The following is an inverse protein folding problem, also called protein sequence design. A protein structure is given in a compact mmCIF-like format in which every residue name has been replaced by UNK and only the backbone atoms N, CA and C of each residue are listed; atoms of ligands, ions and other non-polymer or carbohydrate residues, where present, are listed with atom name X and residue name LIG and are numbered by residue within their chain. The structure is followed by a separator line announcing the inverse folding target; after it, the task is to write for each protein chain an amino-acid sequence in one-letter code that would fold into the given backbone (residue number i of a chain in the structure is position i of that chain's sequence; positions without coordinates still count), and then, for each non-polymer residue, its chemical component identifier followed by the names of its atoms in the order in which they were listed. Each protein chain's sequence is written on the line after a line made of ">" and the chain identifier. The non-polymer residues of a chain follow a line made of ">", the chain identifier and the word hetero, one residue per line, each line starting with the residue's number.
data_IF_994591971656
#
_entry.id   IF_994591971656
#
_cell.length_a   1.000
_cell.length_b   1.000
_cell.length_c   1.000
_cell.angle_alpha   90.00
_cell.angle_beta   90.00
_cell.angle_gamma   90.00
#
_symmetry.space_group_name_H-M   'P 1'
#
loop_
_entity.id
_entity.type
_entity.pdbx_description
1 polymer ?
#
# COMPACT_ATOMS: atom_id res chain seq x y z
N UNK A 1 10.62 -29.91 -14.40
CA UNK A 1 9.63 -29.87 -13.21
C UNK A 1 8.67 -29.53 -13.85
N UNK A 2 7.35 -29.89 -13.42
CA UNK A 2 6.11 -28.95 -14.57
C UNK A 2 5.93 -27.81 -13.51
N UNK A 3 6.14 -26.08 -14.22
CA UNK A 3 5.94 -25.02 -13.64
C UNK A 3 4.68 -24.82 -12.56
N UNK A 4 4.43 -25.25 -12.07
CA UNK A 4 2.92 -25.17 -10.94
C UNK A 4 3.00 -24.33 -9.97
N UNK A 5 2.34 -23.15 -9.89
CA UNK A 5 2.45 -22.60 -8.45
C UNK A 5 1.87 -23.27 -6.96
N UNK A 6 2.16 -22.75 -6.24
CA UNK A 6 2.04 -23.74 -4.88
C UNK A 6 0.19 -23.92 -5.02
N UNK A 7 -0.18 -24.61 -4.09
CA UNK A 7 -1.66 -24.63 -4.03
C UNK A 7 -2.48 -23.87 -3.36
N UNK A 8 -1.96 -23.46 -1.98
CA UNK A 8 -1.80 -22.38 -1.17
C UNK A 8 -1.21 -20.79 -1.52
N UNK A 9 -1.36 -20.85 -3.10
CA UNK A 9 -0.93 -19.12 -3.32
C UNK A 9 -1.70 -18.36 -3.40
N UNK A 10 -1.40 -17.10 -2.43
CA UNK A 10 -2.47 -16.11 -2.80
C UNK A 10 -2.99 -15.20 -3.81
N UNK A 11 -4.12 -15.13 -4.61
CA UNK A 11 -4.84 -14.55 -5.63
C UNK A 11 -6.06 -13.41 -4.90
N UNK A 12 -5.63 -12.56 -5.30
CA UNK A 12 -7.12 -11.64 -4.96
C UNK A 12 -6.62 -9.98 -4.98
N UNK A 13 -7.61 -8.95 -4.25
CA UNK A 13 -6.99 -7.44 -4.52
C UNK A 13 -6.61 -6.73 -3.21
N UNK A 14 -6.22 -5.45 -3.25
CA UNK A 14 -6.19 -4.52 -2.23
C UNK A 14 -7.19 -3.29 -2.26
N UNK A 15 -7.64 -2.56 -1.37
CA UNK A 15 -8.06 -1.27 -0.91
C UNK A 15 -7.71 -0.27 -0.03
N UNK A 16 -8.13 0.03 -0.12
CA UNK A 16 -7.77 1.41 1.06
C UNK A 16 -9.52 2.21 1.81
N UNK A 17 -9.46 1.87 2.55
CA UNK A 17 -10.90 2.44 3.61
C UNK A 17 -11.16 4.08 2.88
N UNK A 18 -10.44 4.71 2.99
CA UNK A 18 -10.55 5.90 2.61
C UNK A 18 -10.86 6.19 0.52
N UNK A 19 -10.73 5.44 0.15
CA UNK A 19 -10.62 5.20 -1.57
C UNK A 19 -11.60 4.13 -1.97
N UNK A 20 -12.42 3.38 -0.67
CA UNK A 20 -13.64 3.03 -1.30
C UNK A 20 -14.86 3.10 -0.25
N UNK A 21 -14.64 3.35 0.99
CA UNK A 21 -15.68 3.13 2.17
C UNK A 21 -16.71 4.35 1.87
N UNK A 22 -16.50 5.58 1.69
CA UNK A 22 -17.15 6.33 2.38
C UNK A 22 -17.71 6.72 3.57
N UNK A 23 -18.79 7.32 3.62
CA UNK A 23 -19.93 7.17 4.56
C UNK A 23 -19.20 7.82 5.60
N UNK A 24 -18.60 8.74 5.73
CA UNK A 24 -17.22 9.79 6.32
C UNK A 24 -18.22 10.15 8.16
N UNK A 25 -19.11 10.01 7.99
CA UNK A 25 -19.93 10.80 9.33
C UNK A 25 -20.59 10.28 9.72
N UNK A 26 -20.78 8.83 9.06
CA UNK A 26 -21.48 7.57 9.55
C UNK A 26 -20.94 6.76 10.84
N UNK A 27 -21.84 5.68 11.77
CA UNK A 27 -21.62 4.70 12.60
C UNK A 27 -20.22 4.99 13.84
N UNK A 28 -20.61 6.48 14.13
CA UNK A 28 -19.59 6.95 15.51
C UNK A 28 -18.54 7.28 14.11
N UNK A 29 -18.19 7.48 13.33
CA UNK A 29 -16.58 7.54 12.96
C UNK A 29 -15.72 9.35 13.17
N UNK A 30 -15.07 9.42 13.41
CA UNK A 30 -14.24 10.43 13.73
C UNK A 30 -13.80 10.94 13.33
N UNK A 31 -13.29 11.79 12.40
CA UNK A 31 -12.47 12.95 11.87
C UNK A 31 -11.36 12.75 11.20
N UNK A 32 -10.88 11.69 10.09
CA UNK A 32 -9.68 11.31 9.61
C UNK A 32 -9.37 12.55 9.09
N UNK A 33 -7.76 12.65 8.70
CA UNK A 33 -7.08 13.35 7.97
C UNK A 33 -7.43 13.96 6.52
N UNK A 34 -7.99 12.82 5.64
CA UNK A 34 -8.53 13.53 4.77
C UNK A 34 -9.88 13.88 4.44
N UNK A 35 -10.54 13.88 5.63
CA UNK A 35 -11.66 14.38 5.90
C UNK A 35 -11.88 16.30 5.27
N UNK A 36 -10.40 16.32 6.07
CA UNK A 36 -10.00 18.01 5.81
C UNK A 36 -9.01 18.40 5.31
N UNK A 37 -7.93 17.69 4.45
CA UNK A 37 -7.25 17.98 3.76
C UNK A 37 -7.99 18.85 2.63
N UNK A 38 -6.74 19.99 2.02
CA UNK A 38 -7.25 20.65 0.68
C UNK A 38 -7.47 19.91 -0.28
N UNK A 39 -8.15 19.66 -1.16
CA UNK A 39 -8.10 18.98 -2.53
C UNK A 39 -8.47 19.62 -3.71
N UNK A 40 -8.18 19.43 -4.69
CA UNK A 40 -8.42 19.70 -6.26
C UNK A 40 -10.02 19.87 -6.39
N UNK A 41 -10.39 21.13 -6.49
CA UNK A 41 -11.95 21.27 -7.15
C UNK A 41 -12.14 20.69 -8.33
N UNK A 42 -11.12 20.43 -8.75
CA UNK A 42 -11.77 19.63 -10.32
C UNK A 42 -11.90 17.88 -10.09
N UNK A 43 -11.13 17.33 -8.56
CA UNK A 43 -11.58 16.18 -8.28
C UNK A 43 -12.55 15.91 -7.53
N UNK A 44 -13.09 14.62 -7.32
CA UNK A 44 -14.18 14.28 -6.16
C UNK A 44 -13.58 14.74 -4.87
N UNK A 45 -14.95 14.30 -3.83
CA UNK A 45 -14.39 14.34 -2.21
C UNK A 45 -14.51 12.45 -1.82
N UNK A 46 -13.78 12.48 -0.54
CA UNK A 46 -13.81 11.26 -0.02
C UNK A 46 -15.15 10.91 0.75
N UNK A 47 -16.37 11.42 0.80
CA UNK A 47 -17.66 11.40 1.47
C UNK A 47 -18.49 10.19 0.77
N UNK A 48 -18.47 9.65 -0.18
CA UNK A 48 -19.28 8.40 -0.85
C UNK A 48 -17.95 7.36 -1.37
N UNK A 49 -16.45 7.85 -1.81
CA UNK A 49 -16.30 6.67 -2.43
C UNK A 49 -16.88 6.05 -3.28
N UNK A 50 -16.67 4.87 -3.09
CA UNK A 50 -17.46 3.59 -3.93
C UNK A 50 -18.72 3.31 -3.34
N UNK A 51 -18.95 3.64 -1.93
CA UNK A 51 -19.96 3.29 -1.06
C UNK A 51 -19.94 1.71 -0.49
N UNK A 52 -18.22 1.43 -0.62
CA UNK A 52 -17.90 0.23 -0.11
C UNK A 52 -18.64 -0.39 1.20
N UNK A 53 -18.59 0.41 1.75
CA UNK A 53 -19.31 0.55 3.20
C UNK A 53 -21.06 -0.19 3.71
N UNK A 54 -21.69 0.60 2.25
CA UNK A 54 -23.03 -0.30 2.40
C UNK A 54 -22.96 -1.57 1.34
N UNK A 55 -21.87 -1.61 0.26
CA UNK A 55 -22.10 -2.34 -0.54
C UNK A 55 -21.17 -3.20 -0.82
N UNK A 56 -20.76 -3.85 0.17
CA UNK A 56 -19.63 -4.77 0.60
C UNK A 56 -20.24 -6.13 0.48
N UNK A 57 -21.29 -6.59 0.59
CA UNK A 57 -21.91 -7.59 0.06
C UNK A 57 -22.14 -7.76 -1.66
N UNK A 58 -21.94 -6.75 -2.52
CA UNK A 58 -22.04 -7.17 -3.70
C UNK A 58 -20.33 -7.27 -4.18
N UNK A 59 -19.41 -6.67 -3.51
CA UNK A 59 -18.21 -6.10 -3.94
C UNK A 59 -17.82 -7.30 -3.98
N UNK A 60 -18.02 -8.29 -2.39
CA UNK A 60 -17.01 -9.66 -1.99
C UNK A 60 -17.80 -10.83 -3.09
N UNK A 61 -19.32 -10.72 -3.61
CA UNK A 61 -19.44 -11.73 -4.48
C UNK A 61 -18.72 -11.49 -5.96
N UNK A 62 -18.66 -10.43 -6.47
CA UNK A 62 -17.61 -10.06 -7.55
C UNK A 62 -16.33 -10.45 -7.44
N UNK A 63 -15.26 -10.47 -5.86
CA UNK A 63 -14.27 -10.82 -5.58
C UNK A 63 -14.35 -11.94 -5.61
N UNK A 64 -15.29 -12.79 -4.95
CA UNK A 64 -15.65 -14.54 -5.33
C UNK A 64 -15.69 -14.87 -6.90
N UNK A 65 -16.55 -13.90 -7.74
CA UNK A 65 -16.50 -14.52 -9.18
C UNK A 65 -15.37 -14.04 -9.84
N UNK A 66 -14.11 -13.21 -9.59
CA UNK A 66 -12.47 -13.31 -10.00
C UNK A 66 -11.84 -14.25 -9.61
N UNK A 67 -12.20 -15.43 -8.55
CA UNK A 67 -11.68 -16.11 -7.90
C UNK A 67 -10.88 -15.86 -6.87
N UNK A 68 -11.13 -15.03 -6.20
CA UNK A 68 -10.17 -14.46 -4.96
C UNK A 68 -10.07 -15.77 -4.09
N UNK A 69 -9.22 -15.91 -3.62
CA UNK A 69 -8.57 -16.53 -1.94
C UNK A 69 -8.39 -15.61 -0.86
N UNK A 70 -7.87 -14.22 -1.12
CA UNK A 70 -7.27 -13.28 -0.27
C UNK A 70 -7.60 -11.59 -0.54
N UNK A 71 -7.67 -11.07 0.10
CA UNK A 71 -8.43 -9.84 0.45
C UNK A 71 -7.44 -9.14 1.31
N UNK A 72 -7.48 -7.86 1.31
CA UNK A 72 -6.12 -7.23 1.95
C UNK A 72 -6.80 -5.49 1.93
N UNK A 73 -7.43 -5.05 3.04
CA UNK A 73 -8.15 -3.78 3.15
C UNK A 73 -7.51 -3.04 4.31
N UNK A 74 -7.55 -1.89 4.37
CA UNK A 74 -7.21 -0.95 5.88
C UNK A 74 -8.57 -0.64 6.79
N UNK A 75 -8.16 -0.82 8.04
CA UNK A 75 -9.32 0.04 8.83
C UNK A 75 -8.76 1.18 8.94
N UNK A 76 -9.65 1.95 8.90
CA UNK A 76 -10.06 3.59 8.93
C UNK A 76 -9.67 3.49 11.02
N UNK A 77 -8.83 3.80 11.80
CA UNK A 77 -8.32 3.75 12.97
C UNK A 77 -9.72 4.94 13.41
N UNK A 78 -10.01 6.38 12.45
CA UNK A 78 -11.10 7.48 13.25
C UNK A 78 -12.41 6.65 13.11
N UNK A 79 -12.55 4.99 12.67
CA UNK A 79 -13.65 4.50 12.78
C UNK A 79 -13.61 3.64 14.33
N UNK A 80 -12.96 3.18 14.90
CA UNK A 80 -12.36 2.25 15.60
C UNK A 80 -12.19 3.21 17.11
N UNK A 81 -11.44 4.27 17.00
CA UNK A 81 -10.91 5.09 17.90
C UNK A 81 -11.32 6.35 17.67
N UNK A 82 -12.43 7.18 17.73
CA UNK A 82 -12.83 8.60 16.74
C UNK A 82 -11.59 10.05 16.78
N UNK A 83 -11.07 10.25 17.87
CA UNK A 83 -9.97 10.91 17.60
C UNK A 83 -8.94 10.31 18.40
N UNK A 84 -8.53 8.75 18.30
CA UNK A 84 -7.26 8.10 17.93
C UNK A 84 -6.53 7.98 19.66
N UNK A 85 -7.00 9.09 20.82
CA UNK A 85 -6.46 8.84 22.15
C UNK A 85 -6.43 7.64 22.73
N UNK A 86 -5.68 7.66 23.96
CA UNK A 86 -5.39 6.65 24.44
C UNK A 86 -6.73 6.28 26.15
N UNK A 87 -7.41 7.42 25.97
CA UNK A 87 -8.15 7.06 26.81
C UNK A 87 -9.95 6.88 26.24
N UNK A 88 -9.95 7.43 25.24
CA UNK A 88 -11.90 7.51 24.22
C UNK A 88 -11.93 6.09 24.08
N UNK A 89 -13.14 5.49 24.74
CA UNK A 89 -13.78 4.53 24.69
C UNK A 89 -13.91 3.93 23.13
N UNK A 90 -13.60 2.52 23.26
CA UNK A 90 -14.14 1.85 21.44
C UNK A 90 -15.28 2.35 21.19
N UNK A 91 -15.63 2.64 19.74
CA UNK A 91 -16.46 2.54 19.16
C UNK A 91 -16.97 1.27 18.40
N UNK A 92 -18.29 0.91 19.34
CA UNK A 92 -18.50 -0.71 18.63
C UNK A 92 -19.35 -0.39 17.34
N UNK A 93 -19.65 0.26 16.91
CA UNK A 93 -20.36 0.18 15.74
C UNK A 93 -19.58 0.31 14.22
N UNK A 94 -17.54 1.17 14.53
CA UNK A 94 -17.15 0.58 13.70
C UNK A 94 -16.25 -0.75 13.62
N UNK A 95 -16.11 -1.00 14.51
CA UNK A 95 -15.82 -2.22 15.02
C UNK A 95 -16.90 -3.30 14.64
N UNK A 96 -18.14 -3.31 14.48
CA UNK A 96 -19.23 -4.06 13.84
C UNK A 96 -19.25 -4.40 12.16
N UNK A 97 -18.68 -3.21 11.90
CA UNK A 97 -18.35 -3.15 10.26
C UNK A 97 -17.79 -3.87 9.99
N UNK A 98 -16.12 -3.90 10.52
CA UNK A 98 -15.43 -4.68 9.80
C UNK A 98 -15.46 -6.24 10.14
N UNK A 99 -15.91 -6.26 11.89
CA UNK A 99 -16.00 -7.67 11.82
C UNK A 99 -17.50 -8.62 10.69
N UNK A 100 -18.26 -7.65 10.40
CA UNK A 100 -19.12 -8.40 9.49
C UNK A 100 -18.57 -8.47 8.03
N UNK A 101 -17.71 -7.31 8.08
CA UNK A 101 -16.83 -7.59 6.79
C UNK A 101 -15.72 -8.83 6.37
N UNK A 102 -15.10 -9.22 7.70
CA UNK A 102 -14.32 -10.34 8.06
C UNK A 102 -15.34 -11.32 7.52
N UNK A 103 -15.92 -11.84 8.61
CA UNK A 103 -17.37 -13.03 8.77
C UNK A 103 -17.92 -13.03 7.49
N UNK A 104 -17.78 -12.10 6.30
CA UNK A 104 -18.49 -12.38 5.01
C UNK A 104 -17.30 -13.02 4.15
N UNK A 105 -16.30 -12.39 4.22
CA UNK A 105 -15.08 -12.52 3.16
C UNK A 105 -14.80 -14.05 3.83
N UNK A 106 -14.59 -14.37 4.82
CA UNK A 106 -14.61 -16.41 5.60
C UNK A 106 -15.55 -17.12 4.91
N UNK A 107 -16.96 -16.40 4.72
CA UNK A 107 -17.60 -16.89 4.09
C UNK A 107 -17.54 -17.21 2.75
N UNK A 108 -17.35 -16.23 2.28
CA UNK A 108 -16.55 -16.64 1.07
C UNK A 108 -16.17 -17.71 0.20
N UNK A 109 -14.94 -17.75 1.12
CA UNK A 109 -13.87 -18.23 1.38
C UNK A 109 -12.63 -17.41 0.97
N UNK A 110 -12.54 -16.16 1.51
CA UNK A 110 -11.63 -15.16 0.47
C UNK A 110 -10.75 -14.98 2.41
N UNK A 111 -9.65 -15.40 2.27
CA UNK A 111 -9.00 -15.17 3.52
C UNK A 111 -8.42 -13.67 3.42
N UNK A 112 -9.00 -13.12 4.70
CA UNK A 112 -8.45 -11.14 5.08
C UNK A 112 -7.16 -11.06 5.23
N UNK A 113 -6.79 -10.02 4.96
CA UNK A 113 -5.61 -9.29 5.74
C UNK A 113 -5.79 -8.08 6.06
N UNK A 114 -5.14 -7.55 7.04
CA UNK A 114 -5.53 -6.51 7.80
C UNK A 114 -4.21 -5.33 7.78
N UNK A 115 -4.45 -4.19 6.83
CA UNK A 115 -3.83 -2.89 7.15
C UNK A 115 -4.12 -2.00 8.16
N UNK A 116 -3.27 -1.69 9.04
CA UNK A 116 -3.50 -0.79 10.58
C UNK A 116 -4.12 0.63 9.87
N UNK A 117 -3.17 0.81 8.99
CA UNK A 117 -2.87 2.34 9.00
C UNK A 117 -2.47 2.66 7.16
N UNK A 118 -3.77 3.28 6.87
CA UNK A 118 -3.36 3.75 4.92
C UNK A 118 -3.17 5.22 5.07
N UNK A 119 -2.32 6.21 5.76
CA UNK A 119 -2.64 7.18 5.57
C UNK A 119 -3.51 8.40 6.06
N UNK A 120 -4.66 7.41 6.87
CA UNK A 120 -5.98 7.76 7.22
C UNK A 120 -6.10 8.16 9.09
N UNK A 121 -5.02 8.64 9.40
CA UNK A 121 -4.77 9.45 10.59
C UNK A 121 -6.26 9.69 11.44
N UNK A 122 -7.16 9.69 12.74
CA UNK A 122 -7.84 11.00 13.40
C UNK A 122 -6.90 12.21 13.29
N UNK A 123 -7.45 13.12 12.89
CA UNK A 123 -7.14 14.54 12.52
C UNK A 123 -7.19 15.21 13.75
N UNK A 124 -7.58 14.65 15.27
CA UNK A 124 -7.79 15.12 16.69
C UNK A 124 -6.10 14.81 16.98
N UNK A 125 -5.52 13.75 16.03
CA UNK A 125 -3.85 13.48 17.19
C UNK A 125 -2.89 14.14 15.71
N UNK A 126 -3.64 14.73 14.71
CA UNK A 126 -2.73 15.52 13.53
C UNK A 126 -2.64 17.08 14.38
N UNK A 127 -4.06 17.39 14.64
CA UNK A 127 -4.15 18.80 14.97
C UNK A 127 -3.31 19.17 16.72
N UNK A 128 -3.28 18.41 17.42
CA UNK A 128 -2.95 18.61 18.43
C UNK A 128 -1.74 18.04 19.04
N UNK A 129 -1.42 17.08 18.53
CA UNK A 129 -0.65 16.35 18.64
C UNK A 129 1.10 16.28 17.29
N UNK A 130 0.99 16.73 16.46
CA UNK A 130 1.68 16.65 14.90
C UNK A 130 1.83 15.54 14.35
N UNK A 131 1.01 14.42 14.58
CA UNK A 131 0.82 13.11 14.08
C UNK A 131 2.26 12.07 14.43
N UNK A 132 2.48 11.64 13.44
CA UNK A 132 3.87 10.85 13.53
C UNK A 132 5.01 11.30 14.73
N UNK A 133 5.50 12.77 14.65
CA UNK A 133 5.98 13.27 15.37
C UNK A 133 5.98 13.50 16.75
N UNK A 134 4.88 12.77 17.15
CA UNK A 134 4.38 12.94 18.77
C UNK A 134 4.65 11.42 19.33
N UNK A 135 5.71 11.29 20.36
CA UNK A 135 5.31 9.42 21.24
C UNK A 135 4.31 9.41 21.74
N UNK A 136 3.49 10.49 22.06
CA UNK A 136 2.22 10.07 22.71
C UNK A 136 1.68 9.24 21.28
N UNK A 137 1.39 10.12 20.23
CA UNK A 137 0.64 9.24 18.51
C UNK A 137 1.29 7.95 18.36
N UNK A 138 2.55 7.50 18.97
CA UNK A 138 2.89 6.34 18.72
C UNK A 138 2.13 5.28 20.05
N UNK A 139 1.99 5.72 21.13
CA UNK A 139 1.59 5.27 22.05
C UNK A 139 0.07 4.72 21.93
N UNK A 140 -0.80 5.65 21.15
CA UNK A 140 -1.90 5.83 20.50
C UNK A 140 -2.09 5.10 19.77
N UNK A 141 -1.11 4.82 18.74
CA UNK A 141 -1.08 4.04 17.44
C UNK A 141 -1.29 1.97 17.71
N UNK A 142 -0.32 2.59 19.06
CA UNK A 142 -0.33 0.98 19.94
C UNK A 142 -1.75 0.37 20.34
N UNK A 143 -2.20 1.05 21.36
CA UNK A 143 -3.65 0.90 21.82
C UNK A 143 -3.99 0.31 20.81
N UNK A 144 -4.75 1.32 19.33
CA UNK A 144 -5.16 1.40 18.20
C UNK A 144 -5.30 -0.29 17.51
N UNK A 145 -3.96 -0.56 17.61
CA UNK A 145 -3.65 -1.94 16.81
C UNK A 145 -3.91 -2.82 18.12
N UNK A 146 -3.58 -3.04 19.16
CA UNK A 146 -4.02 -4.14 20.06
C UNK A 146 -5.78 -4.66 20.39
N UNK A 147 -6.50 -3.29 20.22
CA UNK A 147 -8.05 -3.16 20.19
C UNK A 147 -8.10 -4.09 18.80
N UNK A 148 -7.61 -3.51 17.57
CA UNK A 148 -7.73 -4.40 16.33
C UNK A 148 -7.12 -5.97 16.53
N UNK A 149 -5.93 -6.47 17.58
CA UNK A 149 -5.60 -7.79 17.12
C UNK A 149 -6.62 -8.56 18.42
N UNK A 150 -6.98 -7.73 19.05
CA UNK A 150 -8.01 -8.62 20.28
C UNK A 150 -9.65 -9.01 19.05
N UNK A 151 -10.26 -7.49 18.79
CA UNK A 151 -11.57 -7.75 18.30
C UNK A 151 -11.48 -9.01 16.85
N UNK A 152 -10.62 -8.73 15.91
CA UNK A 152 -9.86 -9.79 14.71
C UNK A 152 -9.13 -10.81 14.60
N UNK A 153 -8.41 -10.63 15.42
CA UNK A 153 -6.90 -11.34 15.43
C UNK A 153 -7.69 -13.41 15.52
N UNK A 154 -8.73 -13.50 16.06
CA UNK A 154 -9.21 -14.53 16.71
C UNK A 154 -9.57 -15.32 14.64
N UNK A 155 -9.78 -14.53 13.74
CA UNK A 155 -10.07 -15.01 12.46
C UNK A 155 -9.11 -14.40 11.43
N UNK A 156 -8.27 -13.31 11.55
CA UNK A 156 -7.24 -12.42 10.38
C UNK A 156 -6.03 -13.06 10.78
N UNK A 157 -5.07 -13.65 9.81
CA UNK A 157 -4.05 -14.27 10.00
C UNK A 157 -2.97 -13.33 9.38
N UNK A 158 -3.49 -12.46 8.69
CA UNK A 158 -2.15 -11.72 8.03
C UNK A 158 -2.51 -10.31 8.11
N UNK A 159 -1.16 -9.82 8.94
CA UNK A 159 -1.15 -8.14 9.43
C UNK A 159 -0.12 -7.44 8.80
N UNK A 160 -0.55 -5.47 9.08
CA UNK A 160 0.43 -5.18 8.47
C UNK A 160 0.18 -3.45 9.22
N UNK A 161 1.16 -2.86 9.66
CA UNK A 161 1.24 -1.83 10.60
C UNK A 161 0.84 -0.76 9.41
N UNK A 162 1.78 -0.18 8.17
CA UNK A 162 1.69 0.69 7.32
C UNK A 162 1.86 0.26 6.04
N UNK A 163 0.98 0.82 5.34
CA UNK A 163 1.14 0.45 3.88
C UNK A 163 1.82 1.42 3.53
N UNK A 164 2.94 0.57 2.53
CA UNK A 164 4.14 1.90 2.20
C UNK A 164 5.47 2.49 3.05
N UNK A 165 5.65 1.91 3.85
CA UNK A 165 6.25 2.35 4.93
C UNK A 165 7.27 3.64 4.80
N UNK A 166 8.00 3.37 3.77
CA UNK A 166 9.18 3.96 2.95
C UNK A 166 8.57 5.25 3.06
N UNK A 167 7.92 5.72 2.33
CA UNK A 167 7.16 7.09 1.91
C UNK A 167 7.10 7.99 3.52
N UNK A 168 7.49 7.32 4.51
CA UNK A 168 7.55 8.56 5.93
C UNK A 168 8.86 8.79 6.15
N UNK A 169 9.46 8.36 5.48
CA UNK A 169 10.95 8.74 5.38
C UNK A 169 11.10 9.79 3.64
N UNK A 170 10.45 9.90 3.32
CA UNK A 170 10.51 10.91 2.02
C UNK A 170 9.36 12.41 1.97
N UNK A 171 8.48 11.87 2.88
CA UNK A 171 7.20 12.75 3.25
C UNK A 171 6.08 13.24 3.98
N UNK A 172 6.33 13.98 5.00
CA UNK A 172 6.17 14.13 6.28
C UNK A 172 4.26 14.00 6.36
N UNK A 173 3.55 14.38 4.89
CA UNK A 173 2.52 14.46 4.77
C UNK A 173 1.86 13.13 4.98
N UNK A 174 2.39 11.96 4.91
CA UNK A 174 2.15 10.77 4.91
C UNK A 174 1.99 10.27 5.93
N UNK A 175 3.25 10.70 7.47
CA UNK A 175 3.52 11.12 8.45
C UNK A 175 2.35 11.36 9.19
N UNK A 176 1.36 11.94 8.57
CA UNK A 176 1.10 13.66 9.06
C UNK A 176 1.44 14.73 10.26
N UNK A 177 2.68 14.81 10.07
CA UNK A 177 3.50 15.24 10.94
C UNK A 177 4.24 16.64 9.85
N UNK A 178 3.45 17.71 9.30
CA UNK A 178 4.07 18.33 8.71
C UNK A 178 4.55 19.58 9.23
N UNK A 179 4.51 20.03 10.51
CA UNK A 179 4.94 21.05 11.33
C UNK A 179 6.72 20.79 12.01
N UNK A 180 7.31 21.71 11.03
CA UNK A 180 8.43 20.98 11.84
C UNK A 180 8.50 22.37 13.00
N UNK A 181 9.49 21.79 13.83
CA UNK A 181 9.82 22.64 14.98
C UNK A 181 11.02 23.80 14.32
N UNK A 182 10.69 24.53 15.09
CA UNK A 182 11.73 25.68 15.35
C UNK A 182 12.92 25.50 15.05
N UNK A 183 13.94 26.03 14.20
CA UNK A 183 15.71 25.66 14.85
C UNK A 183 15.93 24.01 14.04
N UNK A 184 14.99 23.54 13.31
CA UNK A 184 15.30 22.09 13.39
C UNK A 184 15.10 21.70 11.20
N UNK A 185 16.25 21.43 11.42
CA UNK A 185 16.02 20.85 9.07
C UNK A 185 14.68 20.09 9.01
N UNK A 186 14.44 20.01 7.61
CA UNK A 186 13.25 18.86 7.25
C UNK A 186 13.83 17.80 7.49
N UNK A 187 14.93 17.78 7.06
CA UNK A 187 15.68 16.29 6.80
C UNK A 187 15.67 15.34 8.49
N UNK A 188 16.03 16.58 9.44
CA UNK A 188 16.32 15.94 10.81
C UNK A 188 15.31 15.50 11.32
N UNK A 189 13.86 16.85 10.77
CA UNK A 189 12.74 16.25 11.71
C UNK A 189 12.16 15.03 10.52
N UNK A 190 12.05 15.02 8.91
CA UNK A 190 11.55 13.69 9.02
C UNK A 190 12.37 12.44 8.99
N UNK A 191 13.32 12.14 9.52
CA UNK A 191 14.12 10.72 9.57
C UNK A 191 13.79 10.57 10.86
N UNK A 192 13.53 11.70 12.26
CA UNK A 192 13.07 11.23 13.34
C UNK A 192 11.61 10.87 13.27
N UNK A 193 10.56 11.77 12.50
CA UNK A 193 9.41 11.04 12.31
C UNK A 193 9.40 10.00 12.16
N UNK A 194 10.20 9.34 11.17
CA UNK A 194 10.49 7.50 10.46
C UNK A 194 10.67 6.91 11.13
N UNK A 195 11.15 7.41 12.20
CA UNK A 195 11.84 7.04 13.23
C UNK A 195 11.14 6.52 13.90
N UNK A 196 9.83 7.36 14.66
CA UNK A 196 9.04 7.07 15.50
C UNK A 196 7.91 6.10 14.76
N UNK A 197 7.63 5.83 13.62
CA UNK A 197 6.75 5.16 12.79
C UNK A 197 7.47 3.83 12.72
N UNK A 198 8.45 3.53 12.62
CA UNK A 198 9.10 2.58 12.70
C UNK A 198 8.87 1.78 14.48
N UNK A 199 9.29 2.79 15.53
CA UNK A 199 8.80 2.20 16.63
C UNK A 199 7.37 1.93 16.46
N UNK A 200 6.42 2.57 16.11
CA UNK A 200 4.74 2.42 15.84
C UNK A 200 4.60 0.90 15.32
N UNK A 201 5.15 0.57 14.39
CA UNK A 201 5.68 -0.72 13.38
C UNK A 201 5.96 -1.50 14.63
N UNK A 202 6.92 -1.84 15.18
CA UNK A 202 7.67 -2.40 16.21
C UNK A 202 6.82 -3.03 17.65
N UNK A 203 5.94 -1.93 17.66
CA UNK A 203 4.64 -2.06 19.05
C UNK A 203 3.74 -2.78 18.45
N UNK A 204 3.42 -2.62 17.23
CA UNK A 204 2.22 -3.27 16.47
C UNK A 204 2.73 -4.74 16.26
N UNK A 205 3.99 -5.39 16.02
CA UNK A 205 4.64 -6.37 15.66
C UNK A 205 4.57 -7.15 16.88
N UNK A 206 5.07 -6.30 18.23
CA UNK A 206 4.73 -6.73 19.70
C UNK A 206 3.99 -7.17 20.32
N UNK A 207 3.01 -6.51 19.88
CA UNK A 207 1.32 -6.83 20.40
C UNK A 207 1.13 -8.09 19.70
N UNK A 208 0.87 -8.35 17.88
CA UNK A 208 0.83 -9.13 17.69
C UNK A 208 1.37 -10.58 17.99
N UNK A 209 2.79 -10.66 18.39
CA UNK A 209 3.07 -11.58 19.10
C UNK A 209 2.76 -11.92 20.33
N UNK A 210 1.98 -11.23 20.82
CA UNK A 210 1.96 -11.34 22.24
C UNK A 210 0.91 -12.18 22.42
N UNK A 211 -0.75 -11.44 21.68
CA UNK A 211 -1.54 -11.87 21.38
C UNK A 211 -2.30 -13.09 20.59
N UNK A 212 -1.84 -13.01 19.87
CA UNK A 212 -1.95 -13.81 18.58
C UNK A 212 -0.78 -14.38 17.73
N UNK A 213 0.28 -15.27 18.51
CA UNK A 213 1.59 -15.81 18.10
C UNK A 213 1.52 -16.51 16.70
N UNK A 214 0.17 -17.33 16.45
CA UNK A 214 -0.05 -18.18 15.02
C UNK A 214 0.03 -17.23 14.18
N UNK A 215 -0.19 -15.63 14.21
CA UNK A 215 -0.86 -14.85 13.15
C UNK A 215 0.47 -14.23 12.75
N UNK A 216 0.46 -13.87 10.90
CA UNK A 216 1.72 -12.99 10.36
C UNK A 216 1.88 -11.79 10.76
N UNK A 217 3.06 -10.97 10.46
CA UNK A 217 3.18 -9.92 10.48
C UNK A 217 3.99 -9.42 9.12
N UNK A 218 4.04 -8.61 8.53
CA UNK A 218 4.68 -8.45 6.94
C UNK A 218 5.17 -6.86 7.44
N UNK A 219 6.39 -6.82 6.65
CA UNK A 219 7.24 -5.01 6.42
C UNK A 219 6.62 -4.53 5.50
N UNK A 220 5.98 -3.81 4.96
CA UNK A 220 5.55 -3.17 3.67
C UNK A 220 6.21 -1.89 3.02
N UNK A 221 6.71 -1.61 1.99
CA UNK A 221 7.21 -0.71 1.29
C UNK A 221 6.68 -0.61 0.14
N UNK A 222 6.37 0.88 -0.49
CA UNK A 222 6.28 1.05 -1.90
C UNK A 222 7.92 0.65 -2.59
N UNK A 223 7.97 -0.24 -2.84
CA UNK A 223 9.35 -0.41 -3.82
C UNK A 223 9.42 -0.23 -5.19
N UNK A 224 9.84 0.47 -5.59
CA UNK A 224 10.37 1.04 -7.06
C UNK A 224 11.68 1.14 -7.17
N UNK A 225 12.21 -0.12 -8.06
CA UNK A 225 13.54 -0.03 -8.64
C UNK A 225 13.94 1.14 -9.41
N UNK A 226 15.28 0.90 -8.97
CA UNK A 226 16.34 1.79 -9.77
C UNK A 226 17.09 1.65 -10.95
N UNK A 227 17.03 2.37 -12.02
CA UNK A 227 18.13 1.67 -12.61
C UNK A 227 18.94 3.57 -13.00
N UNK A 228 20.07 2.58 -13.38
CA UNK A 228 21.19 3.76 -14.21
C UNK A 228 20.69 4.16 -15.24
N UNK A 229 20.73 5.52 -16.03
CA UNK A 229 20.73 5.94 -17.34
C UNK A 229 21.51 5.51 -18.09
N UNK A 230 23.45 5.41 -17.53
CA UNK A 230 24.46 5.35 -18.18
C UNK A 230 25.02 4.18 -17.33
N UNK A 231 25.92 4.24 -18.12
CA UNK A 231 26.98 2.30 -17.44
C UNK A 231 28.04 3.22 -16.98
N UNK A 232 27.81 4.62 -16.42
CA UNK A 232 29.49 5.22 -15.60
C UNK A 232 29.59 4.56 -14.47
N UNK A 233 30.72 4.17 -14.08
CA UNK A 233 30.75 3.79 -12.49
C UNK A 233 30.08 4.73 -11.78
N UNK A 234 29.76 6.33 -11.44
CA UNK A 234 29.01 7.21 -10.97
C UNK A 234 27.63 6.85 -10.98
N UNK A 235 27.30 6.87 -11.92
CA UNK A 235 25.66 6.59 -12.02
C UNK A 235 25.25 5.41 -11.43
N UNK A 236 25.81 4.63 -11.96
CA UNK A 236 25.45 2.99 -11.32
C UNK A 236 25.62 3.03 -9.30
N UNK A 237 26.64 3.66 -8.85
CA UNK A 237 27.04 4.04 -7.19
C UNK A 237 25.42 4.91 -6.97
N UNK A 238 25.35 6.15 -7.90
CA UNK A 238 24.11 6.71 -7.35
C UNK A 238 22.95 5.72 -7.37
N UNK A 239 22.86 4.77 -8.33
CA UNK A 239 21.36 4.58 -8.08
C UNK A 239 21.75 3.65 -7.12
N UNK A 240 22.17 2.57 -7.10
CA UNK A 240 22.39 1.83 -5.99
C UNK A 240 22.40 2.32 -4.51
N UNK A 241 22.87 3.68 -4.08
CA UNK A 241 22.35 4.53 -3.22
C UNK A 241 21.12 5.02 -3.12
N UNK A 242 20.57 4.85 -4.06
CA UNK A 242 19.47 5.97 -4.25
C UNK A 242 18.31 4.55 -3.60
N UNK A 243 18.83 3.48 -4.49
CA UNK A 243 17.96 2.27 -4.07
C UNK A 243 18.41 1.94 -2.56
N UNK A 244 19.35 1.84 -1.91
CA UNK A 244 19.42 1.10 -0.58
C UNK A 244 18.79 2.39 0.42
N UNK A 245 19.36 4.10 0.17
CA UNK A 245 18.40 5.17 0.87
C UNK A 245 16.78 5.15 0.75
N UNK A 246 16.46 4.73 -0.11
CA UNK A 246 15.00 5.38 -0.25
C UNK A 246 14.08 3.58 -0.10
N UNK A 247 14.62 2.59 0.04
CA UNK A 247 14.01 1.65 -0.05
C UNK A 247 14.65 0.57 0.74
N UNK A 248 16.03 0.02 0.39
CA UNK A 248 17.12 -0.90 1.24
C UNK A 248 16.93 -0.72 2.75
N UNK A 249 16.91 0.37 3.26
CA UNK A 249 17.06 0.39 4.59
C UNK A 249 15.78 -0.07 5.56
N UNK A 250 14.92 0.16 4.82
CA UNK A 250 13.40 0.16 5.58
C UNK A 250 13.11 -1.60 5.61
N UNK A 251 13.26 -2.12 4.33
CA UNK A 251 13.27 -3.94 4.10
C UNK A 251 14.49 -4.21 5.04
N UNK A 252 15.75 -3.90 4.58
CA UNK A 252 17.27 -4.57 6.03
C UNK A 252 16.50 -4.38 7.71
N UNK A 253 15.76 -3.53 7.89
CA UNK A 253 15.32 -3.13 9.15
C UNK A 253 14.24 -4.00 10.01
N UNK A 254 13.34 -4.33 8.97
CA UNK A 254 12.12 -5.25 9.01
C UNK A 254 12.80 -6.83 8.99
N UNK A 255 13.59 -7.11 8.32
CA UNK A 255 14.54 -8.10 8.50
C UNK A 255 15.45 -8.34 10.04
N UNK A 256 16.02 -7.22 10.03
CA UNK A 256 17.63 -7.80 10.65
C UNK A 256 17.34 -7.37 12.48
N UNK A 257 16.46 -6.30 12.30
CA UNK A 257 15.58 -5.78 13.93
C UNK A 257 16.63 -5.04 14.26
N UNK A 258 17.26 -3.78 12.86
CA UNK A 258 18.21 -2.76 13.72
C UNK A 258 18.64 -2.05 12.02
N UNK A 259 18.44 -0.72 11.90
CA UNK A 259 18.65 0.01 11.03
C UNK A 259 19.85 -0.53 10.84
N UNK A 260 20.49 -0.42 8.98
CA UNK A 260 22.00 -1.21 8.48
C UNK A 260 23.02 0.10 8.43
N UNK A 261 24.48 -0.55 8.82
CA UNK A 261 24.96 0.78 8.82
C UNK A 261 25.34 1.58 7.65
N UNK A 262 25.08 1.42 6.57
CA UNK A 262 24.96 2.56 5.73
C UNK A 262 24.31 4.07 5.73
N UNK A 263 22.65 3.43 6.41
CA UNK A 263 21.86 4.30 6.91
C UNK A 263 22.50 5.20 7.76
N UNK A 264 22.68 4.41 9.19
CA UNK A 264 23.30 5.18 10.27
C UNK A 264 24.45 6.01 9.71
N UNK A 265 25.71 5.77 9.17
CA UNK A 265 26.30 6.51 8.55
C UNK A 265 26.50 7.85 7.51
N UNK A 266 25.17 7.43 6.97
CA UNK A 266 24.62 8.35 5.92
C UNK A 266 23.94 9.45 7.25
N UNK A 267 22.82 9.48 8.43
CA UNK A 267 22.39 10.45 8.81
C UNK A 267 23.49 11.01 10.15
N UNK A 268 24.23 9.99 10.42
CA UNK A 268 25.45 10.55 11.83
C UNK A 268 25.85 11.57 10.76
N UNK A 269 26.55 11.07 9.36
CA UNK A 269 27.81 12.17 9.13
C UNK A 269 26.84 13.74 8.59
N UNK A 270 25.41 13.85 8.74
CA UNK A 270 24.81 15.14 8.06
C UNK A 270 24.01 15.66 9.39
N UNK A 271 24.64 14.93 10.87
CA UNK A 271 23.66 15.39 11.63
C UNK A 271 21.93 14.87 11.88
N UNK A 272 21.43 14.52 11.18
CA UNK A 272 20.41 13.61 11.06
C UNK A 272 19.71 12.35 11.54
N UNK A 273 20.53 12.24 12.74
CA UNK A 273 20.41 10.94 13.02
C UNK A 273 19.24 11.10 14.79
N UNK A 274 18.28 9.70 14.07
CA UNK A 274 16.80 10.40 15.05
C UNK A 274 17.57 10.01 16.28
N UNK A 275 16.83 10.89 17.72
CA UNK A 275 16.94 10.59 18.78
C UNK A 275 16.46 9.35 19.19
N UNK A 276 16.83 8.67 19.62
CA UNK A 276 16.40 7.28 20.53
C UNK A 276 16.12 7.02 21.76
N UNK A 277 14.58 6.31 22.52
CA UNK A 277 14.25 6.39 23.66
C UNK A 277 14.81 5.51 24.04
N UNK A 278 14.31 5.42 25.53
CA UNK A 278 14.70 4.51 26.31
C UNK A 278 14.01 2.95 25.49
N UNK A 279 14.55 2.18 25.41
CA UNK A 279 13.50 0.88 25.23
C UNK A 279 13.84 0.98 23.45
N UNK A 280 13.89 1.71 22.84
CA UNK A 280 13.73 1.90 21.02
C UNK A 280 14.77 0.80 20.14
N UNK A 281 16.03 0.62 20.59
CA UNK A 281 16.59 -0.60 20.37
C UNK A 281 16.29 -2.11 20.52
N UNK A 282 15.67 -2.12 21.65
CA UNK A 282 15.14 -2.89 21.37
C UNK A 282 13.96 -3.97 21.35
N UNK A 283 12.95 -2.99 20.94
CA UNK A 283 11.78 -2.65 20.25
C UNK A 283 11.83 -2.79 18.80
N UNK A 284 13.25 -1.92 17.93
CA UNK A 284 13.57 -2.69 16.80
C UNK A 284 13.87 -4.17 16.80
N UNK A 285 14.12 -5.40 17.39
CA UNK A 285 14.13 -6.26 17.72
C UNK A 285 13.12 -7.24 17.25
N UNK A 286 11.66 -6.62 17.33
CA UNK A 286 10.48 -7.33 17.00
C UNK A 286 10.34 -7.69 15.14
N UNK A 287 10.65 -8.28 14.55
CA UNK A 287 11.06 -8.57 13.38
C UNK A 287 9.74 -9.31 12.31
N UNK A 288 9.66 -8.98 11.06
CA UNK A 288 8.35 -9.72 10.55
C UNK A 288 8.42 -11.07 9.96
N UNK A 289 7.81 -11.91 9.27
CA UNK A 289 7.24 -12.99 8.99
C UNK A 289 8.24 -13.13 7.60
N UNK A 290 7.27 -11.75 6.83
CA UNK A 290 7.83 -11.58 5.48
C UNK A 290 7.54 -10.58 4.79
N UNK A 291 8.08 -10.02 4.10
CA UNK A 291 8.43 -8.63 2.85
C UNK A 291 7.34 -8.38 2.12
N UNK A 292 6.39 -7.70 2.41
CA UNK A 292 5.88 -7.29 1.73
C UNK A 292 6.28 -6.28 0.50
N UNK A 293 5.27 -5.82 -0.75
CA UNK A 293 5.86 -4.54 -1.23
C UNK A 293 4.15 -3.86 -2.32
N UNK A 294 3.99 -3.10 -2.52
CA UNK A 294 3.55 -2.68 -3.42
C UNK A 294 4.85 -2.57 -4.60
N UNK A 295 4.57 -2.38 -6.03
CA UNK A 295 5.17 -2.36 -7.33
C UNK A 295 4.06 -1.86 -8.24
N UNK A 296 4.48 -0.42 -8.90
CA UNK A 296 3.46 0.28 -10.30
C UNK A 296 4.38 0.50 -11.37
N UNK A 297 5.95 0.60 -11.08
CA UNK A 297 6.97 1.16 -12.21
C UNK A 297 8.32 0.83 -11.26
N UNK A 298 9.33 1.11 -12.50
CA UNK A 298 10.64 1.59 -12.32
C UNK A 298 11.27 2.88 -12.51
N UNK A 299 11.96 3.14 -11.69
CA UNK A 299 12.25 4.92 -11.66
C UNK A 299 13.90 4.88 -12.69
N UNK A 300 14.19 5.73 -13.26
CA UNK A 300 15.38 5.74 -13.79
C UNK A 300 16.18 7.14 -13.45
N UNK A 301 17.40 7.03 -13.32
CA UNK A 301 18.02 8.02 -12.91
C UNK A 301 19.72 8.98 -13.26
N UNK A 302 19.90 9.90 -13.79
CA UNK A 302 21.31 10.22 -13.73
C UNK A 302 22.28 10.55 -12.68
N UNK A 303 23.20 10.48 -12.58
CA UNK A 303 24.18 10.78 -12.05
C UNK A 303 24.43 11.66 -11.29
N UNK A 304 24.10 11.61 -10.08
CA UNK A 304 23.81 12.54 -8.69
C UNK A 304 24.57 12.84 -7.74
N UNK A 305 24.41 13.61 -6.64
CA UNK A 305 24.90 13.27 -5.43
C UNK A 305 24.08 13.85 -4.20
N UNK A 306 24.27 13.03 -3.06
CA UNK A 306 23.71 13.46 -1.83
C UNK A 306 24.36 14.24 -1.07
N UNK A 307 23.58 15.75 -1.42
CA UNK A 307 24.32 16.52 -0.47
C UNK A 307 23.84 16.62 1.29
N UNK A 308 24.15 17.67 2.12
CA UNK A 308 23.72 17.77 3.36
C UNK A 308 22.53 18.89 3.78
N UNK A 309 22.24 18.92 2.70
CA UNK A 309 21.01 19.79 3.36
C UNK A 309 19.48 19.54 3.05
N UNK A 310 19.01 18.38 1.69
CA UNK A 310 18.04 17.71 1.29
C UNK A 310 17.85 16.28 1.98
N UNK A 311 17.29 16.00 2.23
CA UNK A 311 16.21 14.68 2.10
C UNK A 311 17.01 13.70 0.78
N UNK A 312 17.21 12.37 0.80
CA UNK A 312 17.63 11.63 0.03
C UNK A 312 16.68 11.44 -1.28
N UNK A 313 15.33 11.24 -0.80
CA UNK A 313 14.28 11.52 -2.14
C UNK A 313 14.46 12.52 -2.62
N UNK A 314 14.72 13.47 -2.58
CA UNK A 314 14.46 14.60 -3.18
C UNK A 314 15.86 15.08 -3.88
N UNK A 315 17.06 14.72 -4.02
CA UNK A 315 18.16 14.03 -4.40
C UNK A 315 18.16 13.55 -5.67
N UNK A 316 17.20 12.44 -5.41
CA UNK A 316 17.13 11.20 -6.11
C UNK A 316 16.10 11.99 -7.06
N UNK A 317 15.12 12.26 -6.61
CA UNK A 317 13.81 12.97 -7.65
C UNK A 317 14.24 14.00 -8.85
N UNK A 318 14.95 14.87 -7.78
CA UNK A 318 15.68 15.92 -9.05
C UNK A 318 17.02 14.82 -10.10
N UNK A 319 16.89 13.99 -10.12
CA UNK A 319 18.03 13.61 -11.39
C UNK A 319 16.76 12.29 -12.14
N UNK A 320 15.97 12.15 -11.34
CA UNK A 320 14.85 10.77 -12.44
C UNK A 320 14.64 11.36 -13.78
N UNK A 321 14.63 10.76 -14.95
CA UNK A 321 14.22 10.67 -15.70
C UNK A 321 13.53 9.51 -16.83
N UNK A 322 12.86 9.93 -17.61
CA UNK A 322 11.92 8.74 -18.39
C UNK A 322 13.14 7.81 -18.78
N UNK A 323 12.88 6.46 -18.78
CA UNK A 323 13.27 5.39 -19.26
C UNK A 323 13.05 5.43 -20.72
N UNK A 324 14.05 5.51 -22.28
CA UNK A 324 13.53 5.70 -23.34
C UNK A 324 13.32 4.14 -23.54
N UNK A 325 13.50 3.43 -23.27
CA UNK A 325 13.00 1.86 -23.27
C UNK A 325 11.83 1.28 -22.86
N UNK A 326 11.36 2.02 -21.46
CA UNK A 326 9.76 1.62 -21.10
C UNK A 326 8.48 2.50 -22.06
N UNK A 327 7.57 1.30 -21.98
CA UNK A 327 6.34 2.73 -22.27
C UNK A 327 5.61 2.84 -20.83
N UNK A 328 5.37 3.69 -21.15
CA UNK A 328 4.31 4.85 -19.77
C UNK A 328 2.94 4.80 -20.44
N UNK A 329 2.02 4.99 -18.84
CA UNK A 329 0.75 5.86 -19.13
C UNK A 329 0.71 6.89 -19.35
N UNK A 330 -1.03 7.44 -19.16
CA UNK A 330 -1.44 9.02 -19.30
C UNK A 330 -0.45 9.43 -17.99
N UNK A 331 -0.07 9.09 -17.21
CA UNK A 331 0.26 9.49 -15.66
C UNK A 331 1.90 9.58 -15.72
N UNK A 332 2.61 9.16 -16.97
CA UNK A 332 3.81 9.18 -17.00
C UNK A 332 4.36 8.37 -16.10
N UNK A 333 4.04 6.92 -15.68
CA UNK A 333 4.48 5.88 -14.91
C UNK A 333 4.29 4.53 -15.86
N UNK A 334 5.69 4.08 -15.92
CA UNK A 334 6.59 3.58 -16.74
C UNK A 334 5.93 1.93 -16.65
N UNK A 335 5.91 1.37 -17.82
CA UNK A 335 5.25 -0.11 -17.26
C UNK A 335 6.65 -0.94 -17.62
N UNK A 336 6.84 -1.62 -16.48
CA UNK A 336 8.07 -2.61 -16.48
C UNK A 336 8.00 -3.23 -15.44
N UNK A 337 7.71 -4.70 -16.43
CA UNK A 337 7.03 -5.54 -15.45
C UNK A 337 8.82 -6.58 -15.71
N UNK A 338 9.85 -6.63 -16.23
CA UNK A 338 11.39 -6.89 -15.82
C UNK A 338 11.98 -6.45 -14.34
N UNK A 339 11.71 -5.05 -14.16
CA UNK A 339 11.65 -4.45 -12.76
C UNK A 339 11.22 -4.96 -11.98
N UNK A 340 9.89 -5.57 -12.05
CA UNK A 340 8.79 -6.52 -10.79
C UNK A 340 9.72 -7.46 -10.46
N UNK A 341 10.01 -8.31 -11.31
CA UNK A 341 11.02 -9.38 -11.33
C UNK A 341 12.28 -9.01 -10.61
N UNK A 342 12.87 -8.08 -10.84
CA UNK A 342 14.24 -7.68 -10.15
C UNK A 342 13.75 -7.00 -8.85
N UNK A 343 12.68 -6.83 -8.52
CA UNK A 343 12.38 -6.19 -7.06
C UNK A 343 11.84 -7.31 -6.59
N UNK A 344 11.18 -8.64 -6.50
CA UNK A 344 10.88 -9.74 -6.34
C UNK A 344 12.18 -10.37 -5.82
N UNK A 345 12.96 -10.18 -6.65
CA UNK A 345 14.34 -11.18 -6.31
C UNK A 345 15.37 -10.07 -5.51
N UNK A 346 15.24 -8.98 -5.72
CA UNK A 346 16.40 -8.54 -4.66
C UNK A 346 15.80 -8.66 -3.18
N UNK A 347 14.47 -8.69 -2.61
CA UNK A 347 13.51 -8.29 -1.62
C UNK A 347 14.01 -9.47 -0.87
N UNK A 348 14.08 -10.75 -1.83
CA UNK A 348 13.99 -12.06 -1.57
C UNK A 348 15.36 -12.22 -0.96
N UNK A 349 16.16 -11.96 -1.99
CA UNK A 349 17.55 -12.69 -1.67
C UNK A 349 18.26 -11.16 -0.87
N UNK A 350 17.70 -10.65 -0.60
CA UNK A 350 18.40 -9.04 0.47
C UNK A 350 18.59 -9.83 2.05
N UNK A 351 17.01 -10.37 2.11
CA UNK A 351 16.36 -10.47 3.37
C UNK A 351 16.26 -12.17 4.05
N UNK A 352 16.30 -12.98 2.99
CA UNK A 352 15.80 -14.87 2.69
C UNK A 352 14.61 -14.69 3.90
N UNK A 353 14.16 -13.77 3.14
CA UNK A 353 12.47 -13.83 3.91
C UNK A 353 11.25 -14.26 2.54
N UNK A 354 10.20 -15.06 2.38
CA UNK A 354 9.30 -15.28 1.62
C UNK A 354 8.59 -13.48 1.41
N UNK A 355 8.44 -13.07 -0.15
CA UNK A 355 7.79 -11.54 -0.62
C UNK A 355 6.59 -12.03 -0.62
N UNK A 356 5.68 -10.71 -0.42
CA UNK A 356 4.19 -11.06 -1.09
C UNK A 356 3.72 -9.47 -1.61
N UNK A 357 3.55 -9.85 -3.11
CA UNK A 357 2.93 -8.56 -3.62
C UNK A 357 1.29 -8.07 -3.07
N UNK A 358 1.66 -7.15 -2.95
CA UNK A 358 -0.10 -6.52 -1.92
C UNK A 358 -0.59 -5.49 -2.94
N UNK A 359 0.44 -5.29 -3.84
CA UNK A 359 -0.35 -4.03 -4.73
C UNK A 359 0.41 -4.09 -6.26
N UNK A 360 -0.60 -4.29 -7.37
CA UNK A 360 0.15 -4.12 -8.75
C UNK A 360 -1.43 -3.60 -9.35
N UNK A 361 -1.12 -3.10 -10.06
CA UNK A 361 -2.17 -2.26 -11.20
C UNK A 361 -1.46 -1.14 -11.64
N UNK A 362 -2.76 -1.32 -12.84
CA UNK A 362 -2.85 -0.02 -13.54
C UNK A 362 -3.65 0.88 -13.81
N UNK A 363 -3.25 2.32 -13.56
CA UNK A 363 -3.84 3.20 -13.47
C UNK A 363 -4.37 3.76 -15.47
N UNK A 364 -5.47 3.90 -15.23
CA UNK A 364 -6.24 3.76 -17.22
C UNK A 364 -7.27 5.06 -17.07
N UNK A 365 -7.33 5.55 -17.98
CA UNK A 365 -8.83 6.49 -17.92
C UNK A 365 -9.81 5.55 -19.26
N UNK A 366 -10.77 5.90 -18.13
CA UNK A 366 -12.22 5.19 -19.39
C UNK A 366 -13.36 6.29 -18.78
N UNK A 367 -12.80 7.13 -19.32
CA UNK A 367 -14.03 8.47 -19.53
C UNK A 367 -15.07 8.49 -20.58
N UNK A 368 -16.65 7.98 -19.82
CA UNK A 368 -17.99 7.68 -20.20
C UNK A 368 -19.11 8.39 -20.18
N UNK A 369 -19.63 9.46 -20.97
CA UNK A 369 -21.02 9.60 -20.64
C UNK A 369 -22.46 8.70 -19.84
N UNK A 370 -23.07 9.03 -19.01
CA UNK A 370 -24.12 7.91 -19.07
C UNK A 370 -24.85 7.28 -19.70
N UNK A 371 -25.16 7.90 -21.08
CA UNK A 371 -25.59 8.04 -22.41
C UNK A 371 -24.88 6.37 -22.87
N UNK A 372 -23.18 6.85 -23.06
CA UNK A 372 -22.37 5.56 -23.90
C UNK A 372 -22.52 4.67 -22.98
N UNK A 373 -22.45 4.60 -21.90
CA UNK A 373 -22.24 3.83 -20.45
C UNK A 373 -23.97 2.86 -20.91
N UNK A 374 -25.05 3.36 -21.00
CA UNK A 374 -26.30 2.85 -21.04
C UNK A 374 -26.51 2.03 -22.66
N UNK A 375 -25.98 3.11 -23.48
CA UNK A 375 -25.64 2.04 -25.00
C UNK A 375 -24.81 1.21 -24.78
N UNK A 376 -23.20 1.14 -24.18
CA UNK A 376 -22.74 0.02 -24.06
C UNK A 376 -23.39 -1.14 -23.47
N UNK A 377 -24.27 -1.05 -22.35
CA UNK A 377 -24.74 -2.08 -21.44
C UNK A 377 -25.93 -2.57 -22.54
N UNK A 378 -26.84 -1.78 -23.28
CA UNK A 378 -28.21 -2.66 -23.48
C UNK A 378 -27.50 -2.77 -25.00
N UNK A 379 -26.65 -2.70 -25.41
CA UNK A 379 -25.68 -3.60 -26.67
C UNK A 379 -25.24 -5.26 -26.17
N UNK A 380 -25.30 -5.45 -24.81
CA UNK A 380 -24.45 -6.74 -24.22
C UNK A 380 -22.72 -6.24 -23.87
N UNK A 381 -22.87 -5.19 -24.23
CA UNK A 381 -21.00 -4.63 -24.26
C UNK A 381 -20.11 -4.66 -23.45
N UNK A 382 -18.85 -4.72 -23.08
CA UNK A 382 -18.31 -4.27 -21.28
C UNK A 382 -17.56 -3.21 -22.20
N UNK A 383 -16.73 -2.50 -21.10
CA UNK A 383 -15.33 -1.82 -21.51
C UNK A 383 -14.38 -2.84 -21.65
N UNK A 384 -13.92 -2.79 -23.15
CA UNK A 384 -12.71 -3.12 -23.76
C UNK A 384 -11.11 -2.73 -23.00
N UNK A 385 -10.40 -3.79 -22.28
CA UNK A 385 -9.73 -2.85 -21.39
C UNK A 385 -8.62 -3.67 -21.74
N UNK A 386 -8.01 -4.32 -22.69
CA UNK A 386 -6.98 -4.97 -22.73
C UNK A 386 -5.32 -4.48 -22.56
N UNK A 387 -5.16 -2.96 -22.44
CA UNK A 387 -4.15 -2.65 -21.30
C UNK A 387 -3.69 -2.84 -20.28
N UNK A 388 -4.67 -3.30 -19.62
CA UNK A 388 -4.86 -3.93 -18.27
C UNK A 388 -4.83 -5.62 -18.35
N UNK A 389 -5.24 -6.12 -19.01
CA UNK A 389 -4.82 -7.64 -19.33
C UNK A 389 -3.25 -7.44 -19.53
N UNK A 390 -2.70 -6.69 -20.69
CA UNK A 390 -1.46 -7.06 -20.84
C UNK A 390 -0.55 -6.67 -19.72
N UNK A 391 -0.90 -5.76 -18.93
CA UNK A 391 -0.04 -5.05 -17.84
C UNK A 391 -0.17 -6.39 -16.65
N UNK A 392 -0.99 -7.08 -16.48
CA UNK A 392 -1.06 -8.03 -15.53
C UNK A 392 -0.91 -9.45 -16.15
N UNK A 393 -0.81 -9.48 -16.95
CA UNK A 393 -0.12 -11.14 -17.82
C UNK A 393 0.87 -10.83 -17.93
N UNK A 394 1.82 -9.76 -18.10
CA UNK A 394 3.03 -10.06 -18.17
C UNK A 394 3.95 -9.36 -17.05
N UNK A 395 3.27 -8.77 -16.01
CA UNK A 395 3.43 -9.04 -14.47
C UNK A 395 4.03 -10.40 -13.63
N UNK A 396 2.65 -11.00 -14.11
CA UNK A 396 2.33 -12.15 -13.45
C UNK A 396 3.45 -12.93 -14.32
N UNK A 397 3.66 -12.74 -15.43
CA UNK A 397 4.89 -13.68 -16.21
C UNK A 397 6.09 -13.75 -15.12
N UNK A 398 6.13 -12.12 -15.48
CA UNK A 398 7.78 -12.00 -14.81
C UNK A 398 8.09 -12.12 -12.99
N UNK A 399 6.74 -12.52 -12.59
CA UNK A 399 6.80 -13.45 -11.51
C UNK A 399 6.97 -14.57 -11.52
N UNK A 400 6.22 -15.57 -12.08
CA UNK A 400 6.27 -16.97 -12.33
C UNK A 400 7.89 -17.20 -12.52
N UNK A 401 8.44 -16.40 -13.54
CA UNK A 401 9.72 -16.71 -13.65
C UNK A 401 10.71 -16.28 -12.67
N UNK A 402 10.80 -15.35 -12.22
CA UNK A 402 11.23 -14.92 -10.35
C UNK A 402 11.10 -16.22 -9.62
N UNK A 403 9.68 -16.68 -9.12
CA UNK A 403 9.47 -17.61 -8.58
C UNK A 403 10.48 -19.48 -8.84
N UNK A 404 9.84 -19.70 -10.03
CA UNK A 404 10.41 -20.77 -11.18
C UNK A 404 11.61 -20.85 -11.43
N UNK A 405 13.09 -19.95 -12.04
CA UNK A 405 13.56 -19.72 -12.25
C UNK A 405 14.67 -18.93 -11.45
N UNK A 406 14.57 -18.36 -10.84
CA UNK A 406 15.30 -17.25 -10.13
C UNK A 406 15.62 -18.31 -8.25
N UNK A 407 14.12 -18.75 -7.99
CA UNK A 407 14.15 -19.26 -6.83
C UNK A 407 13.59 -18.59 -5.70
N UNK A 408 13.11 -17.62 -6.08
CA UNK A 408 12.24 -16.60 -5.44
C UNK A 408 10.61 -17.20 -4.77
N UNK A 409 10.65 -17.20 -2.98
CA UNK A 409 10.12 -17.84 -2.51
C UNK A 409 8.73 -16.52 -2.19
N UNK A 410 7.84 -16.48 -3.34
CA UNK A 410 6.36 -15.68 -3.36
C UNK A 410 5.11 -16.00 -2.71
N UNK A 411 4.42 -15.39 -1.72
CA UNK A 411 3.42 -16.38 -0.93
C UNK A 411 1.97 -15.41 -2.03
N UNK A 412 2.05 -14.86 -3.08
CA UNK A 412 1.22 -14.41 -3.66
C UNK A 412 1.02 -13.30 -4.65
N UNK A 413 -0.32 -12.99 -5.35
CA UNK A 413 -0.28 -11.65 -6.34
C UNK A 413 -1.57 -11.03 -5.83
N UNK A 414 -1.27 -9.77 -5.26
CA UNK A 414 -2.33 -9.24 -4.68
C UNK A 414 -2.58 -7.93 -5.80
N UNK A 415 -3.89 -7.73 -6.55
CA UNK A 415 -4.06 -6.62 -7.46
C UNK A 415 -4.57 -4.98 -7.28
N UNK A 416 -3.78 -3.87 -7.41
CA UNK A 416 -4.48 -2.91 -6.60
C UNK A 416 -6.08 -2.39 -6.84
N UNK A 417 -6.65 -2.25 -6.13
CA UNK A 417 -8.59 -1.57 -6.71
C UNK A 417 -8.73 -2.45 -7.90
N UNK A 418 -8.72 -3.61 -7.41
CA UNK A 418 -9.93 -4.61 -7.97
C UNK A 418 -11.50 -4.10 -8.99
N UNK A 419 -11.75 -3.19 -7.71
CA UNK A 419 -13.30 -2.61 -8.20
C UNK A 419 -12.75 -0.73 -8.07
N UNK A 420 -13.37 -0.02 -9.24
CA UNK A 420 -12.64 0.85 -9.46
C UNK A 420 -12.51 2.00 -7.97
N UNK A 421 -11.70 2.05 -7.68
CA UNK A 421 -11.63 3.51 -6.42
C UNK A 421 -11.06 4.55 -6.73
N UNK A 422 -11.27 5.90 -6.21
CA UNK A 422 -10.54 6.79 -5.77
C UNK A 422 -8.97 6.67 -5.86
N UNK A 423 -8.34 7.35 -6.82
CA UNK A 423 -7.40 7.59 -7.03
C UNK A 423 -6.91 8.53 -5.59
N UNK A 424 -5.45 7.96 -5.61
CA UNK A 424 -5.16 9.05 -4.24
C UNK A 424 -4.98 10.48 -4.08
N UNK A 425 -5.37 10.82 -5.22
CA UNK A 425 -5.65 12.44 -5.05
C UNK A 425 -7.04 12.56 -5.32
N UNK A 426 -8.07 11.37 -4.62
CA UNK A 426 -9.61 11.71 -5.06
C UNK A 426 -10.34 12.15 -6.47
N UNK A 427 -9.12 11.21 -7.30
CA UNK A 427 -9.31 11.54 -8.67
C UNK A 427 -10.11 9.49 -9.42
N UNK A 428 -11.07 10.03 -10.07
CA UNK A 428 -12.02 8.77 -10.36
C UNK A 428 -11.47 8.62 -12.19
N UNK A 429 -10.65 9.07 -12.58
CA UNK A 429 -10.29 9.66 -13.86
C UNK A 429 -9.40 8.55 -14.20
N UNK A 430 -8.70 8.05 -12.97
CA UNK A 430 -7.58 7.11 -13.20
C UNK A 430 -8.35 5.90 -12.28
N UNK A 431 -8.74 4.81 -13.11
CA UNK A 431 -8.72 4.06 -12.88
C UNK A 431 -8.61 2.66 -13.10
N UNK A 432 -8.64 1.60 -11.63
CA UNK A 432 -7.83 0.46 -11.58
C UNK A 432 -8.52 -0.63 -11.73
N UNK A 433 -9.76 -0.73 -11.32
CA UNK A 433 -10.08 -1.75 -11.39
C UNK A 433 -10.11 -2.93 -12.77
N UNK A 434 -11.06 -4.02 -12.20
CA UNK A 434 -11.50 -4.94 -13.14
C UNK A 434 -13.00 -4.96 -13.72
N UNK A 435 -13.78 -4.21 -12.52
CA UNK A 435 -14.97 -3.45 -12.34
C UNK A 435 -14.76 -2.15 -12.31
N UNK A 436 -16.00 -1.87 -13.15
CA UNK A 436 -16.21 -0.15 -13.47
C UNK A 436 -17.26 0.15 -12.09
N UNK A 437 -16.80 0.89 -11.83
CA UNK A 437 -17.71 1.82 -11.19
C UNK A 437 -18.61 2.73 -11.45
N UNK A 438 -19.91 2.78 -11.96
CA UNK A 438 -20.74 3.99 -12.51
C UNK A 438 -20.65 5.10 -11.84
N UNK A 439 -19.94 5.66 -11.88
CA UNK A 439 -19.36 7.35 -11.63
C UNK A 439 -18.61 8.01 -11.51
N UNK A 440 -18.30 9.68 -11.44
CA UNK A 440 -17.15 10.33 -11.91
C UNK A 440 -16.86 11.06 -11.01
N UNK A 441 -15.66 12.35 -11.08
CA UNK A 441 -15.26 13.23 -9.66
C UNK A 441 -16.43 13.69 -9.51
N UNK A 442 -17.56 14.03 -10.80
CA UNK A 442 -18.89 15.29 -10.04
C UNK A 442 -20.08 14.53 -10.41
N UNK A 443 -20.25 13.06 -10.48
CA UNK A 443 -21.18 12.58 -10.85
C UNK A 443 -21.45 11.33 -10.05
N UNK A 444 -22.11 11.05 -8.76
CA UNK A 444 -21.98 9.45 -8.59
C UNK A 444 -22.73 8.70 -9.02
N UNK A 445 -23.61 9.11 -9.95
CA UNK A 445 -24.38 8.49 -11.13
C UNK A 445 -25.64 7.19 -9.84
N UNK A 446 -25.55 5.94 -10.08
CA UNK A 446 -25.64 4.63 -9.49
C UNK A 446 -24.67 4.27 -8.99
N UNK A 447 -23.19 4.50 -9.30
CA UNK A 447 -22.12 3.53 -8.64
C UNK A 447 -22.62 2.24 -9.08
N UNK A 448 -23.49 1.51 -10.10
CA UNK A 448 -23.38 0.25 -10.42
C UNK A 448 -22.10 -0.59 -10.47
N UNK A 449 -21.72 -1.08 -10.35
CA UNK A 449 -20.78 -2.14 -10.74
C UNK A 449 -20.96 -2.90 -12.14
N UNK A 450 -19.59 -2.34 -12.86
CA UNK A 450 -19.96 -3.33 -14.15
C UNK A 450 -18.46 -4.00 -14.49
N UNK A 451 -18.64 -5.72 -14.38
CA UNK A 451 -17.54 -6.24 -15.12
C UNK A 451 -16.56 -5.46 -16.16
N UNK A 452 -15.42 -5.45 -16.69
CA UNK A 452 -14.73 -5.52 -17.51
C UNK A 452 -13.99 -5.96 -18.32
N UNK A 453 -13.58 -6.53 -19.55
CA UNK A 453 -13.17 -7.29 -20.12
C UNK A 453 -12.21 -7.97 -19.30
N UNK A 454 -11.42 -7.52 -18.82
CA UNK A 454 -9.93 -7.79 -17.75
C UNK A 454 -10.86 -8.55 -16.44
N UNK A 455 -12.20 -8.49 -15.99
CA UNK A 455 -12.62 -9.53 -15.29
C UNK A 455 -12.44 -10.78 -15.11
N UNK A 456 -12.74 -11.17 -16.40
CA UNK A 456 -12.93 -12.31 -16.83
C UNK A 456 -11.58 -12.73 -17.49
N UNK A 457 -10.43 -12.16 -17.60
CA UNK A 457 -9.06 -12.27 -17.86
C UNK A 457 -8.65 -12.96 -16.63
N UNK A 458 -9.07 -12.15 -15.29
CA UNK A 458 -8.17 -12.31 -13.96
C UNK A 458 -9.05 -13.17 -13.49
N UNK A 459 -9.99 -13.30 -13.47
CA UNK A 459 -10.34 -15.13 -13.46
C UNK A 459 -10.23 -16.25 -13.69
N UNK A 460 -10.20 -16.05 -15.22
CA UNK A 460 -9.42 -16.83 -15.58
C UNK A 460 -7.87 -17.70 -15.19
N UNK A 461 -7.27 -16.57 -14.86
CA UNK A 461 -5.71 -16.83 -14.46
C UNK A 461 -6.08 -17.25 -12.70
N UNK A 462 -7.01 -16.90 -12.40
CA UNK A 462 -6.92 -17.26 -10.24
C UNK A 462 -7.28 -19.09 -10.38
N UNK A 463 -8.26 -18.71 -11.41
CA UNK A 463 -9.45 -20.11 -11.06
C UNK A 463 -8.05 -20.90 -11.71
N UNK A 464 -7.07 -21.17 -12.77
CA UNK A 464 -6.24 -21.97 -13.46
C UNK A 464 -4.95 -21.97 -12.45
N UNK A 465 -5.09 -21.21 -11.53
CA UNK A 465 -3.45 -21.10 -10.18
C UNK A 465 -2.76 -20.83 -11.12
N UNK A 466 -2.38 -19.76 -12.14
CA UNK A 466 -1.59 -18.90 -13.38
C UNK A 466 -1.19 -19.78 -14.09
N UNK A 467 -1.97 -21.36 -14.46
CA UNK A 467 -1.63 -22.17 -15.71
C UNK A 467 -2.00 -21.31 -17.22
N UNK A 468 -3.29 -20.23 -16.90
CA UNK A 468 -3.30 -20.08 -18.09
C UNK A 468 -3.53 -18.48 -18.06
N UNK A 469 -2.51 -17.67 -18.92
CA UNK A 469 -2.13 -16.25 -18.95
C UNK A 469 -2.76 -15.55 -20.50
N UNK A 470 -3.65 -16.84 -21.56
CA UNK A 470 -3.36 -16.53 -22.61
C UNK A 470 -4.96 -16.60 -23.17
#
# INVERSE_FOLDING_TARGET
>A
MERKMPKDFYWGGSVSSFQTEGHRNEGGKGVCIYDVRPMNPEFSDWNDAIDEYTRYDEDIALMKGMGFNFYRFSICWSRIIPNGTLDEPVNEEGVKFYSDLIDKLLAAGIEPMITLVHFDMPYHLVKNYNGFASRYVVDCFERYAKVCIERFGDRVKHWMSFNEQNLHSMMLRVSNAEEIPEGVSLPKHLYQVNHNVMMAHCKAVRALREMQPDAKFCGMGAITNIYAYDNSPENNLFASQAYNLLNGYLVDTFAQGKYPDYWNAYLENRGWMPTFEEGDEELLKYTVDYIAFSYYRSNTVKTGVFDYERPACDCVNEQQIQNPHCEANEWHWEIDPVGFRWTLNDLHHRTGLPVFVLENGIGWREDMTQEEVDKMLAEGRTIEDDYRINYHRDHIREMENAMFEDGVDCLGYITWGPIDILASMCNMDKRYGFVYVNRTNKDLRDMKRIPKKSYNYIKKVFESNGADLD
#
